data_IF_465160236868
#
_entry.id   IF_465160236868
#
_cell.length_a   1.000
_cell.length_b   1.000
_cell.length_c   1.000
_cell.angle_alpha   90.00
_cell.angle_beta   90.00
_cell.angle_gamma   90.00
#
_symmetry.space_group_name_H-M   'P 1'
#
loop_
_entity.id
_entity.type
_entity.pdbx_description
1 polymer ?
#
# COMPACT_ATOMS: atom_id res chain seq x y z
N UNK A 1 23.53 2.09 -17.11
CA UNK A 1 21.96 1.80 -17.01
C UNK A 1 21.24 2.42 -15.55
N UNK A 2 20.84 3.39 -15.90
CA UNK A 2 19.83 4.05 -15.21
C UNK A 2 18.17 3.48 -14.67
N UNK A 3 18.58 2.27 -13.88
CA UNK A 3 17.52 2.04 -13.40
C UNK A 3 16.23 3.37 -12.82
N UNK A 4 15.57 3.14 -14.11
CA UNK A 4 14.29 4.26 -13.66
C UNK A 4 13.44 3.57 -12.08
N UNK A 5 13.08 4.38 -11.36
CA UNK A 5 12.59 3.86 -9.98
C UNK A 5 11.26 2.83 -10.38
N UNK A 6 11.50 1.81 -11.08
CA UNK A 6 10.47 0.66 -10.97
C UNK A 6 9.46 1.56 -10.10
N UNK A 7 7.94 1.43 -10.80
CA UNK A 7 6.54 1.51 -10.15
C UNK A 7 6.28 0.61 -9.04
N UNK A 8 5.45 0.13 -8.46
CA UNK A 8 5.06 -0.65 -7.70
C UNK A 8 5.15 -2.17 -8.67
N UNK A 9 5.61 -3.26 -7.58
CA UNK A 9 6.00 -4.38 -8.60
C UNK A 9 4.73 -5.60 -7.55
N UNK A 10 3.72 -5.43 -8.78
CA UNK A 10 2.27 -6.21 -8.77
C UNK A 10 2.64 -7.35 -8.63
N UNK A 11 3.16 -7.91 -9.08
CA UNK A 11 3.69 -9.51 -9.53
C UNK A 11 4.33 -10.32 -8.13
N UNK A 12 5.26 -9.51 -7.41
CA UNK A 12 5.58 -9.27 -5.72
C UNK A 12 4.44 -9.13 -4.69
N UNK A 13 3.92 -8.62 -5.06
CA UNK A 13 2.29 -8.12 -4.14
C UNK A 13 1.48 -9.01 -4.27
N UNK A 14 1.25 -9.75 -5.58
CA UNK A 14 0.70 -10.75 -5.40
C UNK A 14 0.83 -12.37 -4.90
N UNK A 15 2.68 -12.39 -5.71
CA UNK A 15 3.12 -13.27 -4.85
C UNK A 15 3.02 -13.68 -3.25
N UNK A 16 3.19 -12.61 -2.21
CA UNK A 16 3.11 -12.13 -1.54
C UNK A 16 2.02 -12.61 -0.36
N UNK A 17 0.90 -11.75 -1.28
CA UNK A 17 -0.32 -11.50 -1.00
C UNK A 17 -1.32 -12.65 -0.81
N UNK A 18 -1.27 -13.64 -2.53
CA UNK A 18 -2.77 -14.44 -2.90
C UNK A 18 -3.34 -15.63 -2.15
N UNK A 19 -3.01 -15.85 -0.78
CA UNK A 19 -3.28 -16.80 -0.18
C UNK A 19 -2.74 -16.04 1.31
N UNK A 20 -3.10 -15.02 1.33
CA UNK A 20 -3.17 -14.08 2.72
C UNK A 20 -1.94 -13.71 3.35
N UNK A 21 -1.85 -12.75 4.10
CA UNK A 21 -0.61 -12.45 4.86
C UNK A 21 -1.06 -11.84 6.38
N UNK A 22 -0.19 -12.16 7.30
CA UNK A 22 -0.22 -10.98 8.45
C UNK A 22 1.19 -10.02 8.41
N UNK A 23 0.70 -8.50 8.25
CA UNK A 23 1.57 -7.41 8.01
C UNK A 23 1.61 -6.66 9.10
N UNK A 24 2.76 -5.78 9.42
CA UNK A 24 2.62 -5.47 10.29
C UNK A 24 2.15 -3.85 10.31
N UNK A 25 1.41 -3.35 11.58
CA UNK A 25 0.52 -2.08 11.36
C UNK A 25 1.35 -0.96 11.66
N UNK A 26 1.38 0.29 11.37
CA UNK A 26 1.70 1.66 11.67
C UNK A 26 1.55 1.70 13.32
N UNK A 27 2.49 2.32 14.01
CA UNK A 27 2.13 2.34 15.24
C UNK A 27 0.69 4.00 15.82
N UNK A 28 -0.24 2.98 16.47
CA UNK A 28 -1.54 3.42 16.54
C UNK A 28 -2.53 3.27 14.90
N UNK A 29 -1.95 2.55 14.36
CA UNK A 29 -2.57 1.93 13.22
C UNK A 29 -3.94 0.56 13.92
N UNK A 30 -4.94 0.38 13.77
CA UNK A 30 -5.80 -0.94 13.48
C UNK A 30 -4.80 -2.24 12.98
N UNK A 31 -4.92 -3.23 13.33
CA UNK A 31 -4.53 -4.71 13.33
C UNK A 31 -5.04 -5.14 11.97
N UNK A 32 -4.38 -5.19 11.02
CA UNK A 32 -5.27 -5.54 9.67
C UNK A 32 -4.20 -6.67 9.43
N UNK A 33 -5.40 -7.82 8.38
CA UNK A 33 -4.77 -9.41 7.69
C UNK A 33 -4.87 -8.97 6.47
N UNK A 34 -3.96 -8.78 5.34
CA UNK A 34 -4.14 -9.32 4.28
C UNK A 34 -5.34 -10.45 3.78
N UNK A 35 -5.94 -10.77 3.27
CA UNK A 35 -7.07 -12.19 2.90
C UNK A 35 -6.50 -13.04 1.60
N UNK A 36 -5.98 -12.32 0.78
CA UNK A 36 -5.88 -12.17 -0.41
C UNK A 36 -5.16 -10.98 -1.26
N UNK A 37 -4.60 -11.40 -2.89
CA UNK A 37 -4.53 -10.33 -3.77
C UNK A 37 -4.37 -10.86 -4.66
N UNK A 38 -4.86 -10.19 -6.25
CA UNK A 38 -5.03 -11.01 -7.43
C UNK A 38 -4.50 -9.68 -8.25
N UNK A 39 -4.90 -9.31 -9.55
CA UNK A 39 -4.55 -8.35 -11.05
C UNK A 39 -4.61 -7.17 -10.45
N UNK A 40 -5.93 -7.23 -10.01
CA UNK A 40 -6.29 -5.28 -9.76
C UNK A 40 -6.03 -5.44 -7.77
N UNK A 41 -6.06 -6.00 -7.10
CA UNK A 41 -6.57 -5.48 -5.89
C UNK A 41 -5.48 -6.08 -4.64
N UNK A 42 -5.69 -5.50 -3.68
CA UNK A 42 -4.97 -6.37 -2.39
C UNK A 42 -6.07 -6.38 -1.53
N UNK A 43 -6.78 -7.67 -0.62
CA UNK A 43 -8.03 -7.72 -0.02
C UNK A 43 -7.67 -7.96 1.33
N UNK A 44 -7.97 -7.05 2.40
CA UNK A 44 -7.94 -6.70 3.93
C UNK A 44 -8.79 -6.99 4.42
N UNK A 45 -8.18 -7.46 5.83
CA UNK A 45 -9.96 -8.26 6.66
C UNK A 45 -9.19 -7.51 8.14
N UNK A 46 -10.15 -6.81 8.67
CA UNK A 46 -9.87 -6.68 10.22
C UNK A 46 -11.65 -7.42 10.54
N UNK A 47 -11.30 -7.41 12.20
CA UNK A 47 -11.99 -8.41 12.81
C UNK A 47 -13.88 -7.70 12.61
N UNK A 48 -13.81 -6.66 11.89
CA UNK A 48 -14.95 -5.66 12.12
C UNK A 48 -15.75 -5.65 10.52
N UNK A 49 -14.24 -5.55 9.89
CA UNK A 49 -14.36 -5.18 8.33
C UNK A 49 -13.85 -5.60 7.78
N UNK A 50 -14.44 -5.45 6.41
CA UNK A 50 -13.64 -5.75 5.12
C UNK A 50 -13.16 -4.18 4.14
N UNK A 51 -11.67 -4.92 3.45
CA UNK A 51 -11.21 -3.37 2.45
C UNK A 51 -11.13 -3.81 1.55
N UNK A 52 -10.30 -3.45 -0.03
CA UNK A 52 -9.66 -3.49 -0.74
C UNK A 52 -9.33 -2.40 -1.08
N UNK A 53 -7.88 -2.93 -1.87
CA UNK A 53 -7.17 -1.36 -2.44
C UNK A 53 -6.50 -1.92 -3.51
N UNK A 54 -7.15 -0.77 -4.54
CA UNK A 54 -6.90 -0.99 -5.72
C UNK A 54 -5.20 -1.18 -6.00
N UNK A 55 -4.95 -1.59 -7.37
CA UNK A 55 -3.33 -1.21 -7.94
C UNK A 55 -3.25 -0.13 -8.21
N UNK A 56 -4.09 0.31 -8.97
CA UNK A 56 -3.78 1.73 -10.09
C UNK A 56 -3.81 3.03 -8.84
N UNK A 57 -4.28 2.49 -7.72
CA UNK A 57 -3.92 3.70 -6.38
C UNK A 57 -2.95 3.50 -6.06
N UNK A 58 -2.47 2.18 -5.60
CA UNK A 58 -1.16 1.90 -4.75
C UNK A 58 0.01 2.11 -6.09
N UNK A 59 0.24 1.92 -7.45
CA UNK A 59 0.71 2.07 -8.23
C UNK A 59 1.28 3.56 -8.48
N UNK A 60 0.03 4.34 -8.50
CA UNK A 60 0.64 6.07 -8.32
C UNK A 60 0.74 6.83 -7.10
N UNK A 61 0.54 5.68 -5.92
CA UNK A 61 1.20 6.60 -4.85
C UNK A 61 2.25 5.88 -5.10
N UNK A 62 3.06 5.14 -5.51
CA UNK A 62 4.28 4.84 -5.19
C UNK A 62 4.97 5.67 -6.37
N UNK A 63 4.33 6.24 -7.59
CA UNK A 63 5.04 7.04 -8.26
C UNK A 63 5.10 8.14 -7.82
N UNK A 64 4.83 8.82 -7.21
CA UNK A 64 4.24 10.15 -6.26
C UNK A 64 5.10 10.06 -5.48
N UNK A 65 5.55 9.17 -4.51
CA UNK A 65 6.64 8.74 -3.76
C UNK A 65 7.63 8.99 -4.38
N UNK A 66 8.25 8.03 -5.55
CA UNK A 66 9.26 8.35 -6.40
C UNK A 66 10.18 9.42 -7.05
N UNK A 67 8.77 10.12 -7.10
CA UNK A 67 9.01 11.60 -7.97
C UNK A 67 8.86 12.73 -6.71
N UNK A 68 9.42 12.39 -5.50
CA UNK A 68 9.20 13.07 -4.57
C UNK A 68 8.55 14.53 -4.19
N UNK A 69 7.00 13.85 -4.49
CA UNK A 69 5.62 14.56 -4.70
C UNK A 69 4.82 14.26 -3.36
N UNK A 70 5.54 12.99 -2.81
CA UNK A 70 4.73 12.28 -1.25
C UNK A 70 5.92 11.70 -0.73
N UNK A 71 6.15 12.36 0.66
CA UNK A 71 7.18 11.67 1.49
C UNK A 71 6.60 10.56 1.54
N UNK A 72 8.16 9.63 1.57
CA UNK A 72 8.24 8.08 1.88
C UNK A 72 7.46 7.66 3.79
N UNK A 73 7.91 8.86 4.62
CA UNK A 73 7.55 8.64 5.55
C UNK A 73 6.01 7.77 6.05
N UNK A 74 5.42 6.95 6.39
CA UNK A 74 3.89 6.46 6.37
C UNK A 74 3.19 7.69 6.75
N UNK A 75 3.46 8.03 8.02
CA UNK A 75 1.91 9.48 8.26
C UNK A 75 2.01 10.58 7.30
N UNK A 76 3.14 10.86 6.91
CA UNK A 76 2.93 11.89 5.74
C UNK A 76 2.66 11.50 4.49
N UNK A 77 2.78 9.93 3.86
CA UNK A 77 2.13 9.57 2.86
C UNK A 77 0.57 9.84 3.79
N UNK A 78 0.15 9.23 4.20
CA UNK A 78 -1.39 9.15 4.51
C UNK A 78 -1.94 10.15 4.06
N UNK A 79 -1.68 11.35 4.58
CA UNK A 79 -2.06 12.95 4.48
C UNK A 79 -2.27 13.04 2.99
N UNK A 80 -1.11 12.85 2.44
CA UNK A 80 -0.86 13.43 1.07
C UNK A 80 -1.32 12.34 0.04
N UNK A 81 -1.66 10.68 0.28
CA UNK A 81 -2.35 9.87 -0.81
C UNK A 81 -3.69 10.41 -0.40
N UNK A 82 -4.29 10.75 0.69
CA UNK A 82 -5.90 11.02 0.40
C UNK A 82 -6.35 12.29 -0.35
N UNK A 83 -5.39 13.02 -0.64
CA UNK A 83 -5.15 14.21 -1.31
C UNK A 83 -5.05 14.37 -2.80
N UNK A 84 -4.12 13.21 -2.82
CA UNK A 84 -2.98 12.79 -4.37
C UNK A 84 -3.66 11.99 -5.29
N UNK A 85 -4.35 10.93 -4.58
CA UNK A 85 -4.74 9.81 -5.31
C UNK A 85 -6.12 9.35 -4.60
N UNK A 86 -6.37 9.15 -3.51
CA UNK A 86 -7.59 8.72 -3.32
C UNK A 86 -8.09 8.65 -1.86
N UNK A 87 -9.44 8.76 -1.15
CA UNK A 87 -9.39 8.53 0.40
C UNK A 87 -9.61 6.91 0.18
N UNK A 88 -9.30 6.02 -0.43
CA UNK A 88 -8.98 4.62 -0.06
C UNK A 88 -7.99 3.93 0.89
N UNK A 89 -8.93 4.00 2.11
CA UNK A 89 -8.38 3.49 3.19
C UNK A 89 -6.43 3.63 3.49
N UNK A 90 -6.11 5.44 3.57
CA UNK A 90 -5.21 5.87 3.27
C UNK A 90 -4.01 5.10 4.30
N UNK A 91 -4.33 5.03 5.53
CA UNK A 91 -3.69 3.84 6.75
C UNK A 91 -3.24 2.24 6.28
N UNK A 92 -4.30 1.83 5.48
CA UNK A 92 -3.70 0.40 5.54
C UNK A 92 -3.16 0.49 4.11
N UNK A 93 -3.52 1.51 2.92
CA UNK A 93 -2.31 1.34 1.90
C UNK A 93 -1.05 1.88 2.56
N UNK A 94 -0.95 2.83 3.39
CA UNK A 94 0.59 3.17 3.94
C UNK A 94 1.00 1.90 4.58
N UNK A 95 0.65 0.73 5.23
CA UNK A 95 0.44 -0.24 5.94
C UNK A 95 1.21 -1.03 5.32
N UNK A 96 0.65 -1.58 3.63
CA UNK A 96 1.00 -2.36 2.75
C UNK A 96 1.72 -1.79 1.95
N UNK A 97 2.15 -0.32 1.60
CA UNK A 97 3.79 -0.19 1.26
C UNK A 97 5.11 0.02 1.69
N UNK A 98 4.41 0.24 3.02
CA UNK A 98 5.32 -0.18 4.10
C UNK A 98 6.22 -1.69 4.31
N UNK A 99 4.72 -2.41 4.42
CA UNK A 99 5.28 -4.17 4.32
C UNK A 99 6.23 -4.40 2.88
N UNK A 100 5.84 -3.67 1.98
CA UNK A 100 6.36 -4.15 0.62
C UNK A 100 7.80 -3.47 0.35
N UNK A 101 7.65 -2.29 1.75
CA UNK A 101 9.25 -1.82 1.32
C UNK A 101 9.39 0.01 0.66
N UNK A 102 8.18 0.15 0.43
CA UNK A 102 8.54 1.21 -0.44
C UNK A 102 8.31 2.78 0.25
N UNK A 103 7.69 2.41 1.64
CA UNK A 103 7.53 3.39 2.43
C UNK A 103 8.41 3.33 4.26
N UNK A 104 8.70 4.40 4.87
CA UNK A 104 9.69 4.07 5.70
C UNK A 104 8.43 4.30 7.27
#
# INVERSE_FOLDING_TARGET
MTTEPAGLDWDQAVEKYRDGAAVDTLPGGATVTVSGADDERIYVKHRLWTAELHRYNLEKGVDLVNQGAIPREANKFIDKYRTLVADERPTVAATILKDLGYLS
#
